data_IF_683340241584
#
_entry.id   IF_683340241584
#
_cell.length_a   1.000
_cell.length_b   1.000
_cell.length_c   1.000
_cell.angle_alpha   90.00
_cell.angle_beta   90.00
_cell.angle_gamma   90.00
#
_symmetry.space_group_name_H-M   'P 1'
#
loop_
_entity.id
_entity.type
_entity.pdbx_description
1 polymer ?
#
# COMPACT_ATOMS: atom_id res chain seq x y z
N UNK A 1 -6.61 -25.64 -8.99
CA UNK A 1 -5.12 -24.55 -8.99
C UNK A 1 -3.95 -25.28 -9.15
N UNK A 2 -3.44 -25.54 -10.03
CA UNK A 2 -1.76 -26.35 -10.00
C UNK A 2 -0.71 -25.50 -9.47
N UNK A 3 -0.09 -26.06 -8.46
CA UNK A 3 1.30 -25.15 -8.13
C UNK A 3 2.02 -24.24 -9.26
N UNK A 4 2.03 -22.90 -8.86
CA UNK A 4 2.59 -21.91 -9.68
C UNK A 4 4.23 -22.12 -9.85
N UNK A 5 5.25 -22.00 -10.52
CA UNK A 5 6.61 -22.79 -10.71
C UNK A 5 6.85 -21.16 -11.05
N UNK A 6 6.05 -20.10 -11.58
CA UNK A 6 6.45 -18.84 -11.39
C UNK A 6 6.15 -17.32 -11.04
N UNK A 7 6.11 -16.66 -11.11
CA UNK A 7 5.21 -15.26 -10.41
C UNK A 7 4.26 -15.17 -11.36
N UNK A 8 4.46 -15.26 -12.33
CA UNK A 8 3.82 -15.26 -13.37
C UNK A 8 2.08 -16.11 -13.53
N UNK A 9 2.45 -16.75 -12.77
CA UNK A 9 1.31 -18.40 -13.02
C UNK A 9 1.10 -18.18 -11.76
N UNK A 10 1.21 -17.40 -10.78
CA UNK A 10 0.25 -17.18 -9.41
C UNK A 10 -0.56 -17.04 -9.44
N UNK A 11 -1.15 -16.99 -8.07
CA UNK A 11 -3.04 -16.77 -7.76
C UNK A 11 -3.05 -15.06 -7.64
N UNK A 12 -1.60 -14.66 -7.25
CA UNK A 12 -1.53 -12.87 -7.21
C UNK A 12 -1.52 -12.52 -8.68
N UNK A 13 -0.96 -13.04 -9.65
CA UNK A 13 -0.99 -12.33 -10.68
C UNK A 13 -2.38 -12.78 -12.17
N UNK A 14 -1.88 -14.09 -11.96
CA UNK A 14 -2.90 -14.72 -12.91
C UNK A 14 -4.74 -14.79 -12.50
N UNK A 15 -4.40 -15.41 -10.89
CA UNK A 15 -6.24 -15.01 -10.37
C UNK A 15 -6.77 -13.68 -10.31
N UNK A 16 -5.59 -12.77 -10.48
CA UNK A 16 -6.60 -10.93 -10.53
C UNK A 16 -6.74 -10.88 -11.70
N UNK A 17 -6.06 -11.18 -12.85
CA UNK A 17 -6.19 -11.37 -14.04
C UNK A 17 -7.66 -11.93 -14.48
N UNK A 18 -8.04 -13.03 -13.90
CA UNK A 18 -8.99 -14.15 -14.48
C UNK A 18 -10.31 -13.24 -13.13
N UNK A 19 -10.04 -12.93 -12.15
CA UNK A 19 -11.11 -12.34 -11.59
C UNK A 19 -11.37 -11.05 -12.01
N UNK A 20 -10.70 -10.55 -12.52
CA UNK A 20 -10.97 -8.77 -13.55
C UNK A 20 -11.74 -9.43 -14.42
N UNK A 21 -11.35 -10.00 -15.59
CA UNK A 21 -12.19 -10.73 -16.40
C UNK A 21 -13.16 -11.05 -16.07
N UNK A 22 -13.37 -12.00 -15.01
CA UNK A 22 -14.70 -11.98 -14.67
C UNK A 22 -15.98 -11.47 -14.01
N UNK A 23 -15.21 -10.29 -13.41
CA UNK A 23 -15.90 -8.89 -12.81
C UNK A 23 -15.93 -7.83 -13.88
N UNK A 24 -15.86 -8.21 -15.57
CA UNK A 24 -16.24 -7.33 -16.07
C UNK A 24 -17.91 -7.43 -16.35
N UNK A 25 -18.22 -5.86 -16.26
CA UNK A 25 -20.01 -5.14 -16.35
C UNK A 25 -20.36 -6.46 -17.81
N UNK A 26 -21.74 -6.67 -17.83
CA UNK A 26 -22.60 -7.31 -18.89
C UNK A 26 -23.09 -6.12 -19.70
N UNK A 27 -22.74 -6.01 -21.51
CA UNK A 27 -23.74 -4.65 -21.94
C UNK A 27 -22.43 -3.08 -21.59
N UNK A 28 -23.35 -2.20 -22.06
CA UNK A 28 -22.98 -1.13 -22.33
C UNK A 28 -23.46 -0.35 -20.88
N UNK A 29 -23.37 -0.85 -19.61
CA UNK A 29 -23.25 -0.23 -18.41
C UNK A 29 -22.47 0.62 -17.82
N UNK A 30 -22.11 1.89 -17.90
CA UNK A 30 -20.98 2.45 -17.04
C UNK A 30 -21.98 2.36 -15.97
N UNK A 31 -20.82 1.47 -15.33
CA UNK A 31 -20.83 1.01 -13.35
C UNK A 31 -19.94 2.07 -12.99
N UNK A 32 -20.61 2.97 -11.72
CA UNK A 32 -20.17 4.06 -11.01
C UNK A 32 -19.46 3.52 -9.98
N UNK A 33 -19.60 2.36 -9.31
CA UNK A 33 -19.06 1.82 -8.44
C UNK A 33 -17.79 0.51 -9.10
N UNK A 34 -16.56 0.79 -7.80
CA UNK A 34 -15.91 -0.51 -8.05
C UNK A 34 -16.15 -1.67 -7.86
N UNK A 35 -16.14 -2.45 -8.61
CA UNK A 35 -16.52 -3.84 -8.87
C UNK A 35 -15.66 -4.94 -8.27
N UNK A 36 -13.83 -4.68 -8.11
CA UNK A 36 -12.06 -4.92 -7.77
C UNK A 36 -12.17 -4.13 -6.85
N UNK A 37 -12.13 -4.64 -5.64
CA UNK A 37 -11.34 -3.73 -4.62
C UNK A 37 -9.78 -4.78 -4.47
N UNK A 38 -9.06 -4.32 -4.44
CA UNK A 38 -7.37 -4.66 -4.55
C UNK A 38 -6.78 -4.24 -2.48
N UNK A 39 -6.85 -5.46 -1.94
CA UNK A 39 -5.75 -5.24 -1.27
C UNK A 39 -4.68 -5.18 -1.51
N UNK A 40 -4.05 -4.71 -1.27
CA UNK A 40 -2.46 -4.21 -2.07
C UNK A 40 -1.34 -4.24 -1.44
N UNK A 41 -0.22 -3.15 -1.07
CA UNK A 41 0.47 -3.10 -0.18
C UNK A 41 1.24 -1.53 -0.56
N UNK A 42 1.32 -0.62 0.55
CA UNK A 42 2.30 0.28 -0.05
C UNK A 42 3.76 0.36 -0.48
N UNK A 43 4.34 0.56 -1.23
CA UNK A 43 5.98 0.42 -1.06
C UNK A 43 5.89 -0.46 -2.29
N UNK A 44 5.18 -0.76 -3.19
CA UNK A 44 5.65 -1.90 -4.16
C UNK A 44 6.16 -1.19 -5.33
N UNK A 45 6.14 0.01 -5.47
CA UNK A 45 6.85 0.66 -6.86
C UNK A 45 8.27 0.78 -6.49
N UNK A 46 8.43 1.41 -4.65
CA UNK A 46 10.01 1.40 -4.27
C UNK A 46 11.31 0.47 -4.59
N UNK A 47 11.04 -0.38 -4.60
CA UNK A 47 11.62 -1.61 -4.84
C UNK A 47 12.90 -1.32 -6.29
N UNK A 48 12.10 -0.79 -7.28
CA UNK A 48 12.32 -0.19 -8.70
C UNK A 48 12.64 1.07 -8.79
N UNK A 49 12.58 2.13 -7.79
CA UNK A 49 13.14 3.20 -7.68
C UNK A 49 14.55 3.61 -8.26
N UNK A 50 14.96 5.13 -9.38
CA UNK A 50 16.33 4.65 -9.28
C UNK A 50 16.85 5.14 -8.08
N UNK A 51 18.31 4.65 -7.69
CA UNK A 51 19.15 5.15 -6.55
C UNK A 51 19.20 6.54 -6.56
N UNK A 52 18.89 7.38 -7.27
CA UNK A 52 18.86 9.27 -6.70
C UNK A 52 17.64 8.99 -6.14
N UNK A 53 16.18 8.87 -6.54
CA UNK A 53 15.27 8.50 -5.85
C UNK A 53 15.01 8.10 -4.79
N UNK A 54 15.61 7.09 -4.47
CA UNK A 54 15.47 6.24 -3.33
C UNK A 54 16.73 6.70 -2.12
N UNK A 55 17.79 7.77 -2.50
CA UNK A 55 18.05 8.46 -1.51
C UNK A 55 17.32 9.64 -1.21
N UNK A 56 16.93 10.47 -2.00
CA UNK A 56 16.30 11.19 -1.83
C UNK A 56 15.04 11.57 -1.15
N UNK A 57 14.05 9.93 -1.18
CA UNK A 57 13.13 9.91 -0.49
C UNK A 57 13.43 9.04 0.04
N UNK A 58 14.82 8.52 1.18
CA UNK A 58 14.99 7.61 2.15
C UNK A 58 14.38 7.00 3.19
N UNK A 59 13.63 7.93 3.66
CA UNK A 59 12.61 7.09 4.65
C UNK A 59 11.48 6.92 3.88
N UNK A 60 11.26 6.84 2.66
CA UNK A 60 10.04 5.83 2.18
C UNK A 60 11.15 4.38 1.66
N UNK A 61 12.43 4.79 1.17
CA UNK A 61 12.92 3.59 0.22
C UNK A 61 13.46 2.79 1.47
N UNK A 62 14.05 3.07 2.64
CA UNK A 62 14.80 2.40 3.37
C UNK A 62 14.51 1.51 4.73
N UNK A 63 12.71 1.14 4.32
CA UNK A 63 11.57 1.02 5.24
C UNK A 63 12.00 -0.56 5.39
N UNK A 64 12.05 -1.38 6.24
CA UNK A 64 12.25 -2.84 6.51
C UNK A 64 12.02 -3.65 5.14
N UNK A 65 10.57 -3.66 4.80
CA UNK A 65 9.77 -4.19 3.57
C UNK A 65 10.29 -3.72 2.35
N UNK A 66 10.58 -2.92 2.51
CA UNK A 66 11.40 -2.38 1.04
C UNK A 66 12.74 -2.74 0.58
N UNK A 67 13.65 -2.52 1.71
CA UNK A 67 15.06 -3.12 1.99
C UNK A 67 14.93 -4.93 1.73
N UNK A 68 14.76 -5.05 2.14
CA UNK A 68 14.26 -6.73 2.36
C UNK A 68 14.12 -7.57 1.03
N UNK A 69 12.53 -6.85 1.17
CA UNK A 69 11.36 -7.40 0.16
C UNK A 69 11.75 -8.94 -0.41
N UNK A 70 10.83 -9.60 1.18
CA UNK A 70 11.28 -11.17 0.95
C UNK A 70 10.61 -11.71 0.08
N UNK A 71 10.96 -12.81 -0.78
CA UNK A 71 10.63 -13.15 -2.02
C UNK A 71 9.73 -12.55 -3.17
N UNK A 72 10.52 -11.10 -3.22
CA UNK A 72 10.16 -10.50 -3.92
C UNK A 72 8.32 -10.30 -3.92
N UNK A 73 7.89 -10.31 -2.86
CA UNK A 73 6.36 -9.93 -2.66
C UNK A 73 6.33 -8.92 -3.06
N UNK A 74 6.37 -8.05 -3.01
CA UNK A 74 6.19 -6.28 -3.51
C UNK A 74 6.49 -6.03 -5.07
N UNK A 75 6.97 -7.09 -5.75
CA UNK A 75 7.06 -6.75 -7.03
C UNK A 75 5.97 -8.12 -7.82
N UNK A 76 5.60 -8.44 -6.83
CA UNK A 76 4.50 -9.66 -6.69
C UNK A 76 3.22 -8.94 -6.99
N UNK A 77 2.89 -7.99 -5.72
CA UNK A 77 1.55 -7.21 -5.35
C UNK A 77 1.84 -6.56 -6.53
N UNK A 78 2.98 -5.88 -7.10
CA UNK A 78 3.02 -4.54 -8.44
C UNK A 78 2.20 -5.36 -10.00
N UNK A 79 3.00 -6.47 -10.10
CA UNK A 79 2.28 -7.04 -10.92
C UNK A 79 0.83 -7.40 -11.00
N UNK A 80 0.37 -8.06 -9.76
CA UNK A 80 -1.33 -8.44 -9.72
C UNK A 80 -1.76 -6.98 -9.79
N UNK A 81 -1.26 -5.97 -9.03
CA UNK A 81 -1.87 -4.48 -9.94
C UNK A 81 -2.31 -4.28 -11.26
N UNK A 82 -0.79 -4.42 -11.80
CA UNK A 82 -1.18 -4.32 -13.06
C UNK A 82 -2.09 -5.25 -14.09
N UNK A 83 -1.64 -6.35 -13.42
CA UNK A 83 -2.59 -7.76 -14.26
C UNK A 83 -4.24 -6.98 -13.94
N UNK A 84 -4.91 -6.58 -12.80
CA UNK A 84 -5.96 -6.32 -12.81
C UNK A 84 -6.38 -5.33 -13.38
N UNK A 85 -5.84 -4.19 -13.56
CA UNK A 85 -5.32 -2.70 -14.24
C UNK A 85 -5.73 -3.65 -15.80
N UNK A 86 -5.03 -4.17 -16.31
CA UNK A 86 -5.05 -4.39 -17.94
C UNK A 86 -6.80 -4.95 -17.92
N UNK A 87 -7.45 -5.71 -17.21
CA UNK A 87 -8.15 -6.02 -17.80
C UNK A 87 -9.53 -5.48 -17.78
N UNK A 88 -9.29 -3.67 -17.68
CA UNK A 88 -10.12 -2.69 -17.94
C UNK A 88 -11.93 -2.77 -17.10
N UNK A 89 -11.52 -4.30 -15.90
CA UNK A 89 -12.39 -3.95 -14.53
C UNK A 89 -12.61 -2.69 -13.77
N UNK A 90 -13.92 -2.03 -13.55
CA UNK A 90 -13.59 -0.93 -12.71
C UNK A 90 -13.45 -1.31 -11.36
N UNK A 91 -11.97 -1.25 -11.45
CA UNK A 91 -11.24 -1.28 -9.72
C UNK A 91 -11.07 -0.51 -8.78
N UNK A 92 -10.42 -0.57 -8.02
CA UNK A 92 -9.64 0.50 -6.62
C UNK A 92 -8.46 -0.33 -6.36
N UNK A 93 -7.33 0.00 -6.05
CA UNK A 93 -6.19 -0.42 -5.52
C UNK A 93 -5.86 0.00 -3.84
N UNK A 94 -5.97 -0.26 -3.11
CA UNK A 94 -5.85 0.16 -1.61
C UNK A 94 -4.50 -0.33 -1.21
N UNK A 95 -3.15 0.11 -1.05
CA UNK A 95 -2.00 0.04 -0.50
C UNK A 95 -2.06 0.22 1.29
N UNK A 96 -2.17 -0.36 2.14
CA UNK A 96 -1.69 -0.33 3.28
C UNK A 96 -0.61 -0.52 3.39
N UNK A 97 -0.02 0.45 4.12
CA UNK A 97 1.12 0.68 5.81
C UNK A 97 1.47 0.16 6.35
N UNK A 98 2.04 -0.46 7.04
CA UNK A 98 2.06 -1.66 8.10
C UNK A 98 1.61 -1.86 8.58
N UNK A 99 0.37 -2.80 8.65
CA UNK A 99 -0.47 -3.88 9.35
C UNK A 99 0.04 -3.65 10.90
N UNK A 100 -1.01 -3.52 12.19
CA UNK A 100 -0.56 -3.93 13.30
C UNK A 100 -2.05 -3.74 14.20
N UNK A 101 -1.99 -4.62 14.25
CA UNK A 101 -3.92 -4.89 15.62
C UNK A 101 -3.12 -4.62 17.01
N UNK A 102 -2.10 -3.88 17.48
CA UNK A 102 -2.27 -3.20 17.92
C UNK A 102 -2.21 -1.64 18.02
N UNK A 103 -1.80 -1.21 16.76
CA UNK A 103 -1.78 0.17 16.67
C UNK A 103 -3.37 0.70 16.75
N UNK A 104 -3.42 1.86 17.64
CA UNK A 104 -5.31 2.87 17.87
C UNK A 104 -5.70 2.60 16.42
N UNK A 105 -6.81 2.70 16.93
CA UNK A 105 -8.04 2.66 15.72
C UNK A 105 -7.75 4.29 15.70
N UNK A 106 -8.20 4.73 14.55
CA UNK A 106 -7.36 5.86 13.96
C UNK A 106 -8.17 6.54 12.26
N UNK A 107 -7.97 7.65 12.49
CA UNK A 107 -8.71 8.30 10.96
C UNK A 107 -8.25 8.06 9.80
N UNK A 108 -7.96 7.23 9.10
CA UNK A 108 -7.90 6.67 7.51
C UNK A 108 -7.28 8.43 7.37
N UNK A 109 -5.68 8.30 6.81
CA UNK A 109 -5.04 9.45 5.74
C UNK A 109 -4.87 8.67 4.19
N UNK A 110 -5.27 9.08 3.64
CA UNK A 110 -4.98 8.55 2.24
C UNK A 110 -3.98 9.59 1.05
N UNK A 111 -3.19 8.51 0.35
CA UNK A 111 -2.56 9.50 -0.12
C UNK A 111 -2.23 8.92 -0.96
N UNK A 112 -0.80 9.41 -2.65
CA UNK A 112 -0.55 8.75 -3.64
C UNK A 112 1.25 9.17 -4.04
N UNK A 113 1.30 8.63 -4.84
CA UNK A 113 2.78 8.56 -5.45
C UNK A 113 3.45 7.34 -4.46
N UNK A 114 3.45 6.22 -4.16
CA UNK A 114 3.69 5.13 -3.26
C UNK A 114 4.84 5.90 -2.32
N UNK A 115 4.53 6.91 -1.26
CA UNK A 115 5.20 7.63 -0.49
C UNK A 115 5.33 7.07 1.38
N UNK A 116 3.86 6.86 1.37
CA UNK A 116 3.58 7.16 2.58
C UNK A 116 4.00 5.20 3.19
N UNK A 117 4.66 6.13 4.73
CA UNK A 117 4.91 5.16 5.97
C UNK A 117 4.06 5.37 7.31
N UNK A 118 3.74 4.49 7.52
CA UNK A 118 3.10 4.31 9.11
C UNK A 118 2.77 2.95 9.33
N UNK A 119 1.55 3.30 10.04
CA UNK A 119 1.19 2.34 10.72
C UNK A 119 -0.37 2.14 10.10
N UNK A 120 -0.84 1.00 10.35
CA UNK A 120 -2.64 0.90 10.30
C UNK A 120 -3.10 -0.37 11.34
N UNK A 121 -4.31 -0.12 11.90
CA UNK A 121 -5.05 -1.21 12.24
C UNK A 121 -5.94 -1.91 11.42
N UNK A 122 -5.74 -3.77 11.40
CA UNK A 122 -6.22 -4.17 10.61
C UNK A 122 -7.65 -4.21 10.69
N UNK A 123 -8.27 -3.90 11.18
CA UNK A 123 -9.60 -3.34 11.66
C UNK A 123 -10.17 -2.35 10.91
N UNK A 124 -9.06 -1.14 10.30
CA UNK A 124 -8.98 0.23 10.24
C UNK A 124 -8.85 -0.53 8.32
N UNK A 125 -8.00 -0.62 8.16
CA UNK A 125 -7.76 -1.15 6.74
C UNK A 125 -9.17 -1.90 6.36
N UNK A 126 -9.84 -3.01 6.78
CA UNK A 126 -11.09 -3.77 6.42
C UNK A 126 -12.00 -2.68 6.60
N UNK A 127 -12.33 -1.34 7.09
CA UNK A 127 -12.78 -0.18 7.71
C UNK A 127 -12.90 0.12 6.20
N UNK A 128 -11.51 0.99 5.72
CA UNK A 128 -11.14 1.23 4.29
C UNK A 128 -12.05 0.48 2.76
N UNK A 129 -11.03 -1.20 2.79
CA UNK A 129 -11.67 -1.41 2.17
C UNK A 129 -12.84 -2.05 1.82
N UNK A 130 -13.57 -2.13 2.37
CA UNK A 130 -15.64 -2.76 2.35
C UNK A 130 -15.85 -0.89 2.36
N UNK A 131 -15.45 0.00 2.73
CA UNK A 131 -16.26 1.21 2.62
C UNK A 131 -15.96 1.87 1.33
N UNK A 132 -14.83 1.54 0.31
CA UNK A 132 -14.76 2.17 -0.87
C UNK A 132 -15.53 1.36 -1.99
N UNK A 133 -15.96 0.24 -1.91
CA UNK A 133 -17.09 -0.87 -2.70
C UNK A 133 -18.29 0.45 -2.63
N UNK A 134 -18.61 1.11 -1.81
CA UNK A 134 -19.84 2.13 -2.39
C UNK A 134 -19.44 3.52 -2.56
N UNK A 135 -18.32 3.67 -2.57
CA UNK A 135 -18.22 5.08 -3.18
C UNK A 135 -17.36 5.48 -4.81
N UNK A 136 -17.99 6.17 -5.63
CA UNK A 136 -17.99 6.19 -6.77
C UNK A 136 -16.60 6.68 -7.59
N UNK A 137 -16.25 7.49 -6.54
CA UNK A 137 -15.22 8.71 -6.85
C UNK A 137 -14.05 7.33 -6.30
N UNK A 138 -13.56 5.99 -6.28
CA UNK A 138 -12.76 5.31 -5.84
C UNK A 138 -12.19 4.46 -7.54
N UNK A 139 -13.41 4.61 -8.51
CA UNK A 139 -13.26 3.56 -9.86
C UNK A 139 -12.20 4.16 -10.32
N UNK A 140 -11.12 3.11 -10.31
CA UNK A 140 -9.91 3.62 -11.44
C UNK A 140 -8.53 4.06 -10.48
N UNK A 141 -8.80 4.13 -9.36
CA UNK A 141 -7.92 4.95 -8.50
C UNK A 141 -6.85 3.77 -7.54
N UNK A 142 -5.68 4.62 -7.38
CA UNK A 142 -4.98 3.62 -6.19
C UNK A 142 -4.45 4.70 -5.38
N UNK A 143 -4.34 4.14 -4.60
CA UNK A 143 -4.16 4.90 -3.25
C UNK A 143 -3.66 3.99 -1.84
N UNK A 144 -3.01 5.27 -1.20
CA UNK A 144 -1.86 4.06 0.01
C UNK A 144 -2.75 4.96 1.26
N UNK A 145 -3.08 3.94 2.26
CA UNK A 145 -3.18 3.94 3.25
C UNK A 145 -3.18 3.88 4.84
N UNK A 146 -2.35 4.81 5.95
CA UNK A 146 -2.28 4.72 7.04
C UNK A 146 -3.05 5.03 8.06
N UNK A 147 -3.08 5.64 9.30
CA UNK A 147 -3.91 5.34 10.45
C UNK A 147 -3.09 6.08 11.12
N UNK A 148 -3.71 7.72 11.63
CA UNK A 148 -3.33 8.71 12.52
C UNK A 148 -4.18 8.22 13.93
N UNK A 149 -4.09 7.75 14.81
CA UNK A 149 -4.51 7.46 16.01
C UNK A 149 -5.95 8.91 16.29
N UNK A 150 -6.48 8.86 16.74
CA UNK A 150 -8.21 9.02 16.19
C UNK A 150 -9.02 9.95 17.47
N UNK A 151 -8.35 10.15 18.88
CA UNK A 151 -8.98 10.46 19.76
C UNK A 151 -10.00 11.44 19.61
N UNK A 152 -9.05 12.65 18.59
CA UNK A 152 -10.15 13.81 18.60
C UNK A 152 -10.71 13.95 17.59
N UNK A 153 -10.55 13.53 15.76
CA UNK A 153 -10.82 13.44 14.91
C UNK A 153 -11.63 11.98 14.36
N UNK A 154 -12.48 11.89 14.42
CA UNK A 154 -13.30 10.87 14.21
C UNK A 154 -13.02 10.01 12.63
N UNK A 155 -13.07 8.73 12.42
CA UNK A 155 -13.14 8.55 11.43
C UNK A 155 -14.28 8.95 10.54
N UNK A 156 -14.33 9.62 9.13
CA UNK A 156 -15.57 9.83 8.21
C UNK A 156 -16.04 8.97 7.99
N UNK A 157 -17.21 9.56 7.80
CA UNK A 157 -18.90 8.30 7.43
C UNK A 157 -18.68 8.22 6.02
N UNK A 158 -18.34 8.75 5.11
CA UNK A 158 -17.57 8.36 3.81
C UNK A 158 -16.41 9.04 3.19
N UNK A 159 -15.90 7.97 2.86
CA UNK A 159 -14.96 8.36 1.71
C UNK A 159 -14.17 8.99 0.34
N UNK A 160 -15.83 9.75 0.15
CA UNK A 160 -15.84 10.30 -1.14
C UNK A 160 -15.11 11.47 -1.26
N UNK A 161 -15.16 12.47 -0.36
CA UNK A 161 -14.33 13.72 -0.48
C UNK A 161 -12.87 13.34 -0.07
N UNK A 162 -12.69 12.34 0.51
CA UNK A 162 -10.74 11.82 -0.08
C UNK A 162 -10.03 11.76 -1.23
N UNK A 163 -11.34 11.26 -1.53
CA UNK A 163 -10.96 9.75 -2.74
C UNK A 163 -11.62 10.78 -4.06
N UNK A 164 -12.17 12.02 -3.89
CA UNK A 164 -12.29 12.95 -5.56
C UNK A 164 -11.27 13.81 -5.21
N UNK A 165 -10.10 14.08 -4.15
CA UNK A 165 -9.10 14.98 -4.12
C UNK A 165 -7.75 14.08 -4.92
N UNK A 166 -7.94 12.70 -5.25
CA UNK A 166 -6.83 11.36 -5.59
C UNK A 166 -7.22 11.75 -7.40
N UNK A 167 -5.91 11.19 -8.07
CA UNK A 167 -5.74 11.53 -9.10
C UNK A 167 -6.50 9.73 -9.69
N UNK A 168 -6.95 9.68 -10.58
CA UNK A 168 -7.02 8.47 -11.81
C UNK A 168 -5.81 7.83 -11.87
N UNK A 169 -5.75 6.31 -12.06
CA UNK A 169 -4.79 5.99 -12.80
C UNK A 169 -4.64 6.55 -14.25
N UNK A 170 -3.76 7.14 -14.68
CA UNK A 170 -3.68 7.53 -15.92
C UNK A 170 -4.13 6.30 -16.74
N UNK A 171 -4.48 6.70 -18.23
CA UNK A 171 -4.60 6.02 -19.03
C UNK A 171 -2.86 6.15 -20.09
N UNK A 172 -2.13 4.96 -19.69
CA UNK A 172 -0.88 4.63 -20.03
C UNK A 172 0.11 6.02 -20.42
N UNK A 173 -0.59 7.60 -20.35
CA UNK A 173 0.78 8.26 -20.36
C UNK A 173 1.14 9.38 -19.86
N UNK A 174 1.78 8.52 -18.70
CA UNK A 174 2.35 9.17 -17.23
C UNK A 174 1.74 8.88 -15.80
N UNK A 175 2.61 9.05 -14.82
CA UNK A 175 2.54 8.60 -13.77
C UNK A 175 1.25 9.79 -13.38
N UNK A 176 0.69 8.89 -12.07
CA UNK A 176 -0.37 9.53 -11.92
C UNK A 176 -0.35 10.78 -11.18
N UNK A 177 0.83 11.65 -10.62
CA UNK A 177 0.96 12.37 -9.67
C UNK A 177 2.61 13.06 -10.76
N UNK A 178 2.98 14.29 -10.66
CA UNK A 178 4.35 14.99 -10.68
C UNK A 178 4.98 14.41 -9.67
N UNK A 179 6.85 14.28 -10.02
CA UNK A 179 7.72 13.95 -9.31
C UNK A 179 7.83 15.12 -8.00
N UNK A 180 7.08 16.46 -8.11
CA UNK A 180 7.11 17.37 -7.03
C UNK A 180 5.93 17.70 -6.45
N UNK A 181 4.70 16.96 -6.74
CA UNK A 181 3.67 16.66 -6.10
C UNK A 181 4.18 15.62 -5.33
N UNK A 182 4.63 14.15 -5.56
CA UNK A 182 5.21 13.43 -4.91
C UNK A 182 6.02 13.59 -3.63
N UNK A 183 7.18 14.40 -3.96
CA UNK A 183 7.78 14.87 -2.97
C UNK A 183 7.12 15.58 -1.87
N UNK A 184 6.08 17.08 -2.10
CA UNK A 184 5.54 17.32 -1.30
C UNK A 184 4.98 16.70 -0.42
N UNK A 185 4.03 15.74 -1.16
CA UNK A 185 3.19 14.52 0.07
C UNK A 185 4.07 13.98 0.51
N UNK A 186 5.66 13.44 -0.16
CA UNK A 186 6.77 12.82 1.44
C UNK A 186 6.80 13.44 1.76
N UNK A 187 6.78 14.52 2.24
CA UNK A 187 7.24 15.78 2.86
C UNK A 187 6.81 15.93 4.14
N UNK A 188 5.00 16.05 3.84
CA UNK A 188 4.40 16.17 4.66
C UNK A 188 3.84 14.84 5.86
N UNK A 189 4.07 14.11 4.60
CA UNK A 189 3.54 12.36 5.38
C UNK A 189 4.39 11.83 6.40
N UNK A 190 6.16 12.49 6.06
CA UNK A 190 7.06 11.82 7.32
C UNK A 190 7.00 12.91 8.54
N UNK A 191 5.97 13.40 8.46
CA UNK A 191 5.78 14.57 9.79
C UNK A 191 4.73 13.54 10.35
N UNK A 192 4.11 12.53 9.86
CA UNK A 192 2.64 11.93 10.63
C UNK A 192 3.42 10.15 11.12
N UNK A 193 4.63 10.32 11.11
CA UNK A 193 5.09 9.11 11.46
C UNK A 193 5.03 8.79 12.93
N UNK A 194 4.88 7.57 12.99
CA UNK A 194 4.37 7.37 14.60
C UNK A 194 5.77 7.39 15.47
N UNK A 195 5.94 6.91 16.67
CA UNK A 195 6.98 7.45 17.54
C UNK A 195 7.59 8.72 17.49
N UNK A 196 8.35 9.07 18.59
CA UNK A 196 9.41 10.64 18.73
C UNK A 196 10.27 10.45 17.80
N UNK A 197 11.07 9.55 17.66
CA UNK A 197 12.10 9.58 16.64
C UNK A 197 11.64 9.81 15.25
N UNK A 198 10.62 9.45 14.95
CA UNK A 198 10.13 9.98 13.23
C UNK A 198 11.29 8.68 12.48
N UNK A 199 12.14 7.96 12.75
CA UNK A 199 13.16 7.58 11.72
C UNK A 199 12.65 6.05 10.93
N UNK A 200 11.57 6.02 10.09
CA UNK A 200 11.31 4.98 9.57
C UNK A 200 12.01 4.35 8.68
N UNK A 201 13.56 4.40 8.55
CA UNK A 201 14.39 3.70 8.02
C UNK A 201 15.07 3.32 8.72
N UNK A 202 15.30 3.44 9.83
CA UNK A 202 16.24 3.04 10.95
C UNK A 202 15.76 2.03 11.61
N UNK A 203 14.25 1.45 11.56
CA UNK A 203 13.95 0.26 11.89
C UNK A 203 14.30 -1.00 10.87
N UNK A 204 14.19 -2.08 12.19
CA UNK A 204 14.02 -3.14 11.57
C UNK A 204 12.94 -4.28 11.74
N UNK A 205 12.74 -5.11 10.44
CA UNK A 205 11.68 -5.84 10.12
C UNK A 205 11.29 -6.53 11.57
N UNK A 206 9.93 -5.93 11.64
CA UNK A 206 8.87 -6.20 12.45
C UNK A 206 9.04 -5.76 13.78
N UNK A 207 10.24 -4.43 13.94
CA UNK A 207 10.33 -3.75 14.48
C UNK A 207 9.15 -2.55 15.03
N UNK A 208 8.66 -2.39 15.78
CA UNK A 208 7.39 -1.12 16.22
C UNK A 208 8.49 0.24 16.41
N UNK A 209 7.90 1.84 15.85
CA UNK A 209 8.81 2.59 16.44
C UNK A 209 9.25 3.20 17.80
N UNK A 210 7.98 2.54 18.80
CA UNK A 210 8.11 2.67 19.90
C UNK A 210 9.29 1.87 20.44
N UNK A 211 9.55 0.87 19.74
CA UNK A 211 10.72 -0.16 20.39
C UNK A 211 11.88 0.28 19.89
N UNK A 212 11.91 1.12 18.66
CA UNK A 212 13.16 2.09 18.59
C UNK A 212 13.45 3.08 19.04
N UNK A 213 12.36 3.79 19.96
CA UNK A 213 12.24 5.12 20.47
C UNK A 213 12.92 4.64 21.70
N UNK A 214 12.84 3.41 22.36
CA UNK A 214 13.86 2.45 23.27
C UNK A 214 14.54 1.77 23.00
N UNK A 215 15.69 1.68 21.83
CA UNK A 215 16.49 1.14 21.91
C UNK A 215 16.07 -0.48 21.91
N UNK A 216 15.00 -1.16 21.64
CA UNK A 216 14.92 -2.64 21.84
C UNK A 216 14.80 -3.03 20.32
N UNK A 217 14.97 -4.31 20.51
CA UNK A 217 15.00 -5.09 19.47
C UNK A 217 13.61 -5.55 18.74
N UNK A 218 13.21 -5.65 17.49
CA UNK A 218 12.26 -6.10 16.67
C UNK A 218 12.43 -7.64 17.13
N UNK A 219 10.91 -8.01 16.68
CA UNK A 219 10.69 -9.57 16.61
C UNK A 219 11.73 -10.19 15.98
N UNK A 220 12.16 -10.00 14.90
CA UNK A 220 12.68 -10.48 13.73
C UNK A 220 14.88 -10.34 14.30
N UNK A 221 15.20 -9.45 15.40
CA UNK A 221 16.00 -9.27 15.67
C UNK A 221 16.77 -7.75 15.34
N UNK A 222 17.88 -6.97 15.31
CA UNK A 222 18.40 -6.02 14.91
C UNK A 222 18.39 -5.77 13.23
N UNK A 223 18.43 -4.41 12.63
CA UNK A 223 18.74 -4.19 11.58
C UNK A 223 20.00 -4.51 11.10
N UNK A 224 19.66 -5.16 10.01
CA UNK A 224 20.84 -5.59 9.35
C UNK A 224 21.48 -7.45 9.69
N UNK A 225 20.64 -7.66 10.97
CA UNK A 225 20.97 -8.98 11.12
C UNK A 225 19.62 -9.87 11.41
N UNK A 226 18.40 -9.59 10.60
CA UNK A 226 17.37 -9.67 10.63
C UNK A 226 16.69 -11.07 10.23
N UNK A 227 16.05 -12.27 10.96
CA UNK A 227 16.02 -13.25 10.68
C UNK A 227 14.55 -13.08 10.12
N UNK A 228 14.65 -13.09 9.28
CA UNK A 228 13.59 -13.32 8.21
C UNK A 228 12.92 -14.53 7.96
N UNK A 229 11.71 -14.88 8.28
CA UNK A 229 11.69 -16.41 8.15
C UNK A 229 11.27 -17.11 6.96
N UNK A 230 12.80 -17.68 6.33
CA UNK A 230 12.37 -18.37 4.73
C UNK A 230 11.77 -19.48 5.39
N UNK A 231 10.47 -19.96 5.02
CA UNK A 231 9.79 -20.93 5.00
C UNK A 231 10.67 -22.33 3.32
N UNK A 232 10.90 -22.98 3.19
CA UNK A 232 11.10 -23.21 2.15
C UNK A 232 10.21 -23.88 1.52
N UNK A 233 9.93 -23.43 0.68
CA UNK A 233 8.30 -24.18 -0.04
C UNK A 233 9.29 -25.66 -0.72
N UNK A 234 9.12 -26.47 0.35
CA UNK A 234 9.10 -27.93 0.10
C UNK A 234 7.90 -28.78 -0.71
#
# INVERSE_FOLDING_TARGET
>A
FGAAVTPDASIDVRGLERLGKAMLPSGATTTTLPRVVLCSSAGVTRPTWSKEKQERLKGAADIPIVRLNPFGVLDLKRRGEEALRATGVPYCVVRPTGLNDKHEDGRPVLSQGDVAVGRINRKDAAYVLTRILGEPEAVGKTLEVFAVPGALYPKPRSLGRLLEALTPDADAAGPALSEEAVEAQYRILQQLLPGERGEADALAMGQTYEQLDKDEEGRLGKRGEEDVPIVPVA
#
